data_IF_695725314537
#
_entry.id   IF_695725314537
#
_cell.length_a   1.000
_cell.length_b   1.000
_cell.length_c   1.000
_cell.angle_alpha   90.00
_cell.angle_beta   90.00
_cell.angle_gamma   90.00
#
_symmetry.space_group_name_H-M   'P 1'
#
loop_
_entity.id
_entity.type
_entity.pdbx_description
1 polymer ?
#
# COMPACT_ATOMS: atom_id res chain seq x y z
N UNK A 1 -28.02 -20.91 -2.71
CA UNK A 1 -27.98 -20.06 -1.80
C UNK A 1 -27.41 -18.57 -2.73
N UNK A 2 -27.73 -17.29 -1.92
CA UNK A 2 -27.56 -16.23 -3.16
C UNK A 2 -26.14 -16.21 -2.09
N UNK A 3 -25.48 -15.77 -3.15
CA UNK A 3 -23.67 -15.64 -2.74
C UNK A 3 -23.79 -14.47 -2.10
N UNK A 4 -22.67 -14.35 -0.83
CA UNK A 4 -22.30 -13.52 0.14
C UNK A 4 -21.54 -12.36 -0.57
N UNK A 5 -20.69 -12.44 -1.16
CA UNK A 5 -20.15 -12.10 -1.97
C UNK A 5 -21.10 -11.05 -3.18
N UNK A 6 -22.37 -11.25 -3.67
CA UNK A 6 -22.98 -10.77 -4.59
C UNK A 6 -24.28 -9.87 -3.43
N UNK A 7 -24.47 -10.28 -2.34
CA UNK A 7 -25.12 -9.52 -1.23
C UNK A 7 -24.16 -8.61 -0.90
N UNK A 8 -22.72 -8.13 -0.47
CA UNK A 8 -22.53 -7.42 -0.24
C UNK A 8 -22.94 -5.96 -0.84
N UNK A 9 -22.68 -4.92 0.14
CA UNK A 9 -23.53 -3.96 -0.72
C UNK A 9 -22.10 -2.86 -1.30
N UNK A 10 -20.76 -3.29 -1.56
CA UNK A 10 -20.01 -2.49 -2.09
C UNK A 10 -19.62 -3.39 -3.63
N UNK A 11 -20.33 -4.32 -3.59
CA UNK A 11 -19.94 -4.87 -4.99
C UNK A 11 -21.30 -4.54 -5.65
N UNK A 12 -21.62 -4.37 -6.31
CA UNK A 12 -22.87 -4.41 -7.28
C UNK A 12 -22.96 -4.98 -8.39
N UNK A 13 -22.81 -5.80 -8.39
CA UNK A 13 -22.87 -6.95 -9.61
C UNK A 13 -24.17 -7.41 -10.17
N UNK A 14 -24.32 -7.51 -11.51
CA UNK A 14 -25.28 -7.63 -12.43
C UNK A 14 -25.64 -9.15 -12.12
N UNK A 15 -27.08 -9.12 -12.82
CA UNK A 15 -26.83 -10.29 -12.64
C UNK A 15 -26.36 -11.96 -13.44
N UNK A 16 -26.27 -11.56 -14.20
CA UNK A 16 -25.43 -12.15 -15.67
C UNK A 16 -23.62 -11.21 -15.87
N UNK A 17 -22.97 -11.73 -16.48
CA UNK A 17 -21.85 -11.44 -17.23
C UNK A 17 -21.68 -12.23 -18.21
N UNK A 18 -21.37 -11.29 -19.48
CA UNK A 18 -20.87 -11.63 -20.46
C UNK A 18 -19.53 -11.90 -20.35
N UNK A 19 -18.81 -12.90 -21.13
CA UNK A 19 -16.97 -12.80 -21.22
C UNK A 19 -17.15 -12.78 -22.46
N UNK A 20 -16.12 -12.25 -22.75
CA UNK A 20 -15.01 -12.21 -24.58
C UNK A 20 -14.46 -12.61 -24.40
N UNK A 21 -13.72 -14.10 -24.23
CA UNK A 21 -11.96 -14.24 -24.29
C UNK A 21 -11.64 -13.70 -25.50
N UNK A 22 -10.26 -13.61 -25.15
CA UNK A 22 -9.35 -13.05 -26.15
C UNK A 22 -8.64 -14.60 -27.06
N UNK A 23 -8.74 -14.93 -26.16
CA UNK A 23 -8.07 -16.53 -27.27
C UNK A 23 -9.02 -17.74 -27.16
N UNK A 24 -9.08 -18.41 -28.19
CA UNK A 24 -9.75 -20.06 -27.79
C UNK A 24 -9.74 -20.71 -26.88
N UNK A 25 -8.16 -21.01 -26.67
CA UNK A 25 -7.80 -21.53 -25.09
C UNK A 25 -8.15 -20.53 -24.11
N UNK A 26 -8.12 -19.69 -23.71
CA UNK A 26 -9.14 -19.09 -22.40
C UNK A 26 -10.46 -19.42 -22.49
N UNK A 27 -11.37 -19.24 -23.49
CA UNK A 27 -12.48 -19.53 -23.87
C UNK A 27 -12.56 -21.33 -23.68
N UNK A 28 -11.65 -21.92 -23.55
CA UNK A 28 -12.18 -23.66 -22.80
C UNK A 28 -11.58 -23.92 -21.72
N UNK A 29 -10.25 -23.12 -20.97
CA UNK A 29 -10.27 -23.14 -20.18
C UNK A 29 -11.64 -22.53 -19.11
N UNK A 30 -12.16 -21.38 -19.17
CA UNK A 30 -13.31 -20.66 -19.08
C UNK A 30 -14.65 -22.14 -18.76
N UNK A 31 -14.63 -22.46 -19.54
CA UNK A 31 -16.01 -23.75 -19.80
C UNK A 31 -15.35 -24.89 -19.01
N UNK A 32 -14.22 -25.19 -18.79
CA UNK A 32 -13.69 -26.69 -18.16
C UNK A 32 -13.94 -26.37 -16.67
N UNK A 33 -14.03 -24.73 -16.36
CA UNK A 33 -14.37 -24.37 -14.85
C UNK A 33 -15.58 -24.49 -14.75
N UNK A 34 -16.31 -24.47 -15.68
CA UNK A 34 -17.78 -24.39 -15.49
C UNK A 34 -19.02 -25.69 -15.33
N UNK A 35 -18.32 -26.89 -14.78
CA UNK A 35 -19.42 -28.44 -15.34
C UNK A 35 -20.52 -28.23 -13.84
N UNK A 36 -21.82 -28.53 -14.55
CA UNK A 36 -22.92 -28.35 -13.98
C UNK A 36 -23.70 -26.82 -14.37
N UNK A 37 -23.06 -25.93 -14.82
CA UNK A 37 -23.84 -24.88 -15.71
C UNK A 37 -24.45 -25.79 -16.81
N UNK A 38 -25.61 -26.01 -17.06
CA UNK A 38 -25.91 -26.90 -17.80
C UNK A 38 -26.06 -26.06 -19.63
N UNK A 39 -24.23 -26.62 -19.91
CA UNK A 39 -23.86 -25.93 -21.37
C UNK A 39 -24.04 -24.20 -20.66
N UNK A 40 -22.48 -23.26 -21.30
CA UNK A 40 -22.83 -22.35 -21.66
C UNK A 40 -24.11 -21.57 -21.49
N UNK A 41 -24.88 -20.83 -20.99
CA UNK A 41 -26.13 -20.34 -21.07
C UNK A 41 -26.24 -19.68 -22.38
N UNK A 42 -25.80 -19.91 -23.63
CA UNK A 42 -25.53 -19.85 -24.97
C UNK A 42 -24.41 -19.10 -24.92
N UNK A 43 -23.83 -19.44 -25.86
CA UNK A 43 -22.43 -19.10 -26.91
C UNK A 43 -23.63 -17.65 -27.06
N UNK A 44 -23.18 -16.54 -27.13
CA UNK A 44 -24.01 -15.66 -27.81
C UNK A 44 -24.26 -15.52 -29.43
N UNK A 45 -24.61 -15.14 -29.99
CA UNK A 45 -25.03 -15.12 -31.51
C UNK A 45 -23.28 -13.75 -31.91
N UNK A 46 -23.07 -13.15 -31.11
CA UNK A 46 -22.11 -12.14 -31.05
C UNK A 46 -21.23 -12.71 -30.07
N UNK A 47 -21.09 -13.70 -30.42
CA UNK A 47 -19.71 -14.72 -29.75
C UNK A 47 -19.17 -14.43 -28.32
N UNK A 48 -20.08 -13.49 -27.18
CA UNK A 48 -19.75 -14.27 -25.66
C UNK A 48 -20.06 -15.06 -25.04
N UNK A 49 -19.45 -15.65 -23.52
CA UNK A 49 -20.04 -17.06 -22.78
C UNK A 49 -20.97 -15.95 -21.98
N UNK A 50 -21.42 -16.30 -21.90
CA UNK A 50 -23.02 -16.68 -20.48
C UNK A 50 -22.59 -17.07 -19.21
N UNK A 51 -22.00 -16.27 -18.20
CA UNK A 51 -22.35 -16.81 -17.05
C UNK A 51 -23.07 -15.86 -15.71
N UNK A 52 -23.93 -16.45 -14.84
CA UNK A 52 -24.56 -15.91 -13.61
C UNK A 52 -23.12 -15.47 -13.06
N UNK A 53 -23.02 -14.39 -12.09
CA UNK A 53 -22.29 -13.43 -11.59
C UNK A 53 -21.79 -14.41 -10.41
N UNK A 54 -22.66 -15.40 -10.06
CA UNK A 54 -22.19 -16.24 -8.31
C UNK A 54 -21.16 -16.77 -8.58
N UNK A 55 -20.80 -17.18 -10.35
CA UNK A 55 -19.64 -18.43 -10.83
C UNK A 55 -18.90 -18.39 -10.37
N UNK A 56 -18.46 -16.01 -10.46
CA UNK A 56 -17.18 -15.60 -10.46
C UNK A 56 -17.03 -15.28 -9.20
N UNK A 57 -18.04 -15.25 -7.90
CA UNK A 57 -17.56 -15.25 -6.44
C UNK A 57 -17.41 -16.53 -6.03
N UNK A 58 -18.07 -17.75 -6.55
CA UNK A 58 -17.70 -18.92 -5.52
C UNK A 58 -16.47 -19.62 -6.50
N UNK A 59 -15.99 -19.17 -7.80
CA UNK A 59 -14.53 -19.62 -8.15
C UNK A 59 -13.39 -18.83 -9.00
N UNK A 60 -13.80 -17.96 -8.25
CA UNK A 60 -12.41 -16.98 -8.40
C UNK A 60 -11.22 -17.83 -8.61
N UNK A 61 -10.33 -18.28 -7.11
CA UNK A 61 -9.60 -18.95 -6.55
C UNK A 61 -9.00 -19.88 -8.14
N UNK A 62 -10.52 -20.40 -8.70
CA UNK A 62 -10.23 -21.41 -9.76
C UNK A 62 -9.83 -20.76 -10.94
N UNK A 63 -10.37 -20.03 -11.25
CA UNK A 63 -9.74 -18.80 -12.45
C UNK A 63 -8.80 -18.02 -12.78
N UNK A 64 -8.15 -17.61 -10.81
CA UNK A 64 -7.07 -17.40 -10.73
C UNK A 64 -5.52 -18.45 -11.56
N UNK A 65 -6.08 -19.29 -10.48
CA UNK A 65 -5.09 -20.64 -10.92
C UNK A 65 -4.99 -20.92 -12.03
N UNK A 66 -6.28 -20.97 -12.98
CA UNK A 66 -6.07 -21.61 -14.43
C UNK A 66 -5.61 -20.69 -15.17
N UNK A 67 -6.19 -19.01 -15.43
CA UNK A 67 -5.63 -18.18 -16.49
C UNK A 67 -4.81 -17.43 -15.61
N UNK A 68 -3.60 -17.11 -16.49
CA UNK A 68 -2.86 -15.97 -16.84
C UNK A 68 -3.25 -14.81 -16.27
N UNK A 69 -2.04 -14.05 -15.72
CA UNK A 69 -2.61 -12.56 -15.83
C UNK A 69 -2.58 -12.05 -16.99
N UNK A 70 -2.12 -12.10 -18.29
CA UNK A 70 -2.58 -11.56 -19.36
C UNK A 70 -3.86 -12.34 -19.77
N UNK A 71 -4.13 -13.49 -19.94
CA UNK A 71 -5.91 -13.99 -19.82
C UNK A 71 -6.55 -13.07 -19.26
N UNK A 72 -6.61 -12.82 -17.99
CA UNK A 72 -7.32 -12.22 -17.22
C UNK A 72 -7.75 -10.93 -17.84
N UNK A 73 -6.27 -10.20 -18.05
CA UNK A 73 -6.61 -8.74 -18.44
C UNK A 73 -7.02 -8.31 -19.82
N UNK A 74 -6.48 -9.42 -20.92
CA UNK A 74 -7.25 -8.99 -22.40
C UNK A 74 -8.75 -9.65 -22.32
N UNK A 75 -8.96 -10.71 -21.31
CA UNK A 75 -10.41 -11.14 -21.40
C UNK A 75 -11.13 -9.95 -20.69
N UNK A 76 -12.51 -9.58 -21.73
CA UNK A 76 -13.38 -8.24 -21.43
C UNK A 76 -14.71 -9.17 -20.94
N UNK A 77 -15.08 -8.56 -19.98
CA UNK A 77 -16.33 -8.71 -19.14
C UNK A 77 -17.22 -7.31 -19.68
N UNK A 78 -18.54 -8.08 -19.66
CA UNK A 78 -19.98 -6.92 -19.85
C UNK A 78 -20.99 -7.36 -18.64
N UNK A 79 -21.15 -6.72 -17.57
CA UNK A 79 -22.53 -7.36 -16.53
C UNK A 79 -23.39 -6.43 -17.41
N UNK A 80 -24.74 -7.58 -17.33
CA UNK A 80 -25.74 -7.18 -17.96
C UNK A 80 -27.06 -7.69 -16.61
N UNK A 81 -28.11 -6.94 -16.89
CA UNK A 81 -29.34 -7.20 -16.04
C UNK A 81 -30.33 -8.01 -16.68
N UNK A 82 -29.98 -8.18 -18.05
CA UNK A 82 -31.35 -9.34 -18.65
C UNK A 82 -30.12 -10.28 -19.36
N UNK A 83 -30.44 -10.91 -20.69
CA UNK A 83 -30.24 -11.89 -21.63
C UNK A 83 -28.84 -11.29 -22.73
N UNK A 84 -29.34 -9.96 -22.62
CA UNK A 84 -27.80 -9.92 -23.85
C UNK A 84 -27.91 -8.10 -23.82
N UNK A 85 -26.48 -7.88 -24.01
CA UNK A 85 -26.03 -6.79 -23.22
C UNK A 85 -26.59 -5.13 -24.03
N UNK A 86 -27.09 -4.40 -24.01
CA UNK A 86 -27.44 -3.31 -24.52
C UNK A 86 -25.65 -2.16 -24.69
N UNK A 87 -26.33 -1.00 -25.45
CA UNK A 87 -25.03 -0.75 -25.94
C UNK A 87 -24.19 0.48 -24.96
N UNK A 88 -24.98 0.91 -23.57
CA UNK A 88 -24.62 1.46 -22.09
C UNK A 88 -24.26 0.66 -21.68
N UNK A 89 -24.47 -0.87 -21.78
CA UNK A 89 -23.78 -2.01 -20.75
C UNK A 89 -22.25 -2.36 -21.54
N UNK A 90 -22.19 -2.54 -22.72
CA UNK A 90 -21.21 -2.56 -23.36
C UNK A 90 -20.20 -1.56 -23.07
N UNK A 91 -20.64 -0.08 -23.29
CA UNK A 91 -19.53 0.51 -22.67
C UNK A 91 -18.99 0.89 -22.02
N UNK A 92 -19.48 0.24 -20.75
CA UNK A 92 -19.31 -0.40 -18.71
C UNK A 92 -18.18 -1.31 -19.56
N UNK A 93 -17.95 -2.02 -20.49
CA UNK A 93 -17.03 -2.99 -20.52
C UNK A 93 -15.61 -3.00 -19.78
N UNK A 94 -15.18 -4.28 -18.77
CA UNK A 94 -13.76 -4.14 -18.20
C UNK A 94 -13.53 -5.36 -18.27
N UNK A 95 -11.61 -5.23 -18.07
CA UNK A 95 -11.23 -6.54 -17.82
C UNK A 95 -11.59 -7.70 -16.77
N UNK A 96 -11.62 -8.84 -16.74
CA UNK A 96 -12.06 -10.17 -16.03
C UNK A 96 -10.99 -9.75 -15.12
N UNK A 97 -9.61 -9.60 -15.22
CA UNK A 97 -8.95 -9.00 -14.13
C UNK A 97 -9.05 -8.10 -12.95
N UNK A 98 -10.15 -7.18 -13.35
CA UNK A 98 -10.48 -6.27 -12.88
C UNK A 98 -11.43 -6.65 -11.94
N UNK A 99 -13.18 -7.49 -12.37
CA UNK A 99 -13.94 -8.10 -11.31
C UNK A 99 -13.07 -9.25 -10.62
N UNK A 100 -12.14 -10.33 -10.83
CA UNK A 100 -11.48 -11.24 -9.59
C UNK A 100 -10.63 -10.35 -8.91
N UNK A 101 -10.00 -9.38 -9.31
CA UNK A 101 -9.61 -8.29 -8.01
C UNK A 101 -10.23 -7.49 -7.33
N UNK A 102 -11.47 -7.01 -7.72
CA UNK A 102 -12.94 -6.87 -6.80
C UNK A 102 -13.01 -7.52 -5.23
N UNK A 103 -13.42 -8.74 -6.39
CA UNK A 103 -14.05 -10.10 -5.41
C UNK A 103 -12.48 -10.54 -4.42
N UNK A 104 -11.45 -10.47 -5.13
CA UNK A 104 -10.13 -10.65 -3.67
C UNK A 104 -10.08 -9.75 -2.97
N UNK A 105 -10.71 -8.67 -3.47
CA UNK A 105 -10.31 -7.60 -2.69
C UNK A 105 -11.75 -7.33 -1.44
N UNK A 106 -12.52 -7.88 -1.86
CA UNK A 106 -14.07 -7.74 -0.72
C UNK A 106 -13.50 -7.86 0.92
N UNK A 107 -12.72 -9.06 1.54
CA UNK A 107 -12.12 -9.05 2.49
C UNK A 107 -11.79 -7.94 3.22
N UNK A 108 -10.58 -7.17 2.16
CA UNK A 108 -9.92 -5.75 2.81
C UNK A 108 -10.93 -4.78 3.13
N UNK A 109 -12.09 -4.82 2.27
CA UNK A 109 -13.33 -3.80 2.34
C UNK A 109 -14.05 -3.78 3.45
N UNK A 110 -14.45 -5.38 3.91
CA UNK A 110 -14.92 -5.45 5.12
C UNK A 110 -14.06 -5.16 6.23
N UNK A 111 -12.71 -5.49 6.14
CA UNK A 111 -11.72 -5.26 7.54
C UNK A 111 -11.91 -3.57 7.21
N UNK A 112 -11.92 -2.69 6.62
CA UNK A 112 -11.83 -0.90 6.83
C UNK A 112 -13.13 -1.10 7.53
N UNK A 113 -14.19 -0.81 6.70
CA UNK A 113 -15.65 -0.75 6.74
C UNK A 113 -15.52 -1.18 8.35
N UNK A 114 -15.24 -1.79 9.32
CA UNK A 114 -14.75 -2.32 10.38
C UNK A 114 -13.95 -1.74 11.58
N UNK A 115 -13.17 -0.66 10.74
CA UNK A 115 -12.55 -0.48 11.57
C UNK A 115 -11.05 -1.36 11.65
N UNK A 116 -11.13 -2.48 11.42
CA UNK A 116 -10.17 -3.20 12.02
C UNK A 116 -8.47 -3.06 11.36
N UNK A 117 -8.21 -1.98 10.87
CA UNK A 117 -7.27 -1.60 10.94
C UNK A 117 -6.26 -0.72 12.06
N UNK A 118 -5.08 -0.91 12.65
CA UNK A 118 -4.66 -0.40 13.27
C UNK A 118 -3.10 -0.27 12.90
N UNK A 119 -2.23 0.70 14.23
CA UNK A 119 -0.80 1.06 13.74
C UNK A 119 0.26 0.06 15.21
N UNK A 120 1.18 -0.13 14.62
CA UNK A 120 2.19 -0.37 15.66
C UNK A 120 2.94 0.50 15.77
N UNK A 121 4.23 1.09 16.47
CA UNK A 121 4.77 2.00 16.93
C UNK A 121 6.30 1.19 16.83
N UNK A 122 7.40 1.36 15.79
CA UNK A 122 8.62 1.51 15.58
C UNK A 122 9.63 2.45 16.39
N UNK A 123 10.49 2.18 17.14
CA UNK A 123 11.60 3.38 17.69
C UNK A 123 12.28 3.54 16.88
N UNK A 124 12.28 5.09 16.63
CA UNK A 124 13.71 5.48 15.89
C UNK A 124 14.98 6.48 16.85
N UNK A 125 16.13 5.92 16.85
CA UNK A 125 16.75 6.84 17.96
C UNK A 125 17.63 7.11 17.38
N UNK A 126 18.39 8.48 17.99
CA UNK A 126 19.29 9.64 17.73
C UNK A 126 20.62 8.88 18.20
N UNK A 127 21.84 9.35 18.03
CA UNK A 127 23.26 9.41 18.20
C UNK A 127 23.70 8.71 19.54
N UNK A 128 22.46 9.36 20.58
CA UNK A 128 23.10 8.98 21.59
C UNK A 128 21.70 8.03 22.22
N UNK A 129 21.37 7.47 21.73
CA UNK A 129 20.40 6.44 22.18
C UNK A 129 18.86 7.29 22.42
N UNK A 130 18.50 7.99 22.67
CA UNK A 130 17.32 9.18 23.19
C UNK A 130 16.46 8.53 21.69
N UNK A 131 15.33 8.16 22.15
CA UNK A 131 14.45 8.22 20.97
C UNK A 131 13.72 9.58 20.82
N UNK A 132 14.04 9.86 19.46
CA UNK A 132 13.55 10.68 18.64
C UNK A 132 11.96 11.00 18.19
N UNK A 133 11.62 9.78 17.14
CA UNK A 133 10.33 9.53 16.64
C UNK A 133 10.09 8.04 16.47
N UNK A 134 8.97 7.67 16.48
CA UNK A 134 7.71 6.64 16.10
C UNK A 134 7.45 6.78 14.28
N UNK A 135 7.90 5.46 13.74
CA UNK A 135 7.29 5.23 12.55
C UNK A 135 5.87 4.53 12.92
N UNK A 136 4.98 4.50 12.26
CA UNK A 136 3.71 4.05 12.83
C UNK A 136 3.06 2.90 11.61
N UNK A 137 3.71 1.83 11.66
CA UNK A 137 3.37 0.63 10.90
C UNK A 137 2.02 0.30 11.11
N UNK A 138 1.15 -0.12 9.74
CA UNK A 138 -0.20 -1.12 9.76
C UNK A 138 -0.06 -1.99 9.91
N UNK A 139 -1.32 -2.92 10.72
CA UNK A 139 -1.46 -3.96 10.63
C UNK A 139 -3.24 -3.92 10.82
N UNK A 140 -3.74 -5.20 10.29
CA UNK A 140 -4.78 -5.33 10.28
C UNK A 140 -5.46 -6.39 11.24
N UNK A 141 -6.61 -6.91 11.47
CA UNK A 141 -7.13 -7.92 12.31
C UNK A 141 -8.54 -8.13 11.32
N UNK A 142 -8.22 -9.29 11.25
CA UNK A 142 -9.62 -9.71 11.15
C UNK A 142 -11.20 -9.92 11.58
N UNK A 143 -12.09 -10.33 11.65
CA UNK A 143 -13.32 -10.40 11.79
C UNK A 143 -13.35 -11.28 12.93
N UNK A 144 -12.56 -12.75 13.20
CA UNK A 144 -12.14 -13.60 13.72
C UNK A 144 -11.32 -13.22 14.83
N UNK A 145 -9.87 -12.42 14.65
CA UNK A 145 -9.70 -11.32 15.77
C UNK A 145 -8.27 -11.92 15.45
N UNK A 146 -7.65 -12.86 13.83
CA UNK A 146 -6.73 -12.76 13.62
C UNK A 146 -5.93 -11.23 13.32
N UNK A 147 -4.28 -11.23 13.45
CA UNK A 147 -3.26 -10.54 12.67
C UNK A 147 -3.94 -10.38 11.06
N UNK A 148 -3.58 -9.33 10.20
CA UNK A 148 -3.21 -8.94 9.06
C UNK A 148 -2.02 -9.00 9.03
N UNK A 149 -1.29 -9.02 8.26
CA UNK A 149 -0.04 -8.49 7.85
C UNK A 149 -0.03 -7.64 6.63
N UNK A 150 0.62 -6.33 6.63
CA UNK A 150 1.00 -5.11 5.66
C UNK A 150 0.63 -5.92 3.62
N UNK A 151 1.54 -7.18 3.89
CA UNK A 151 2.19 -7.24 2.47
C UNK A 151 0.47 -8.03 1.95
N UNK A 152 -0.43 -8.73 2.72
CA UNK A 152 -1.05 -9.24 2.39
C UNK A 152 -2.58 -8.12 2.05
N UNK A 153 -2.89 -7.32 2.83
CA UNK A 153 -3.22 -6.12 2.44
C UNK A 153 -3.02 -5.19 1.60
N UNK A 154 -1.83 -4.58 1.18
CA UNK A 154 -1.26 -4.47 -0.10
C UNK A 154 -1.98 -4.89 -1.12
N UNK A 155 -1.21 -6.11 -0.98
CA UNK A 155 -1.56 -7.37 -2.56
C UNK A 155 -3.15 -6.71 -2.78
N UNK A 156 -4.23 -7.70 -1.61
CA UNK A 156 -5.45 -7.35 -1.79
C UNK A 156 -6.10 -6.20 -1.95
N UNK A 157 -5.56 -4.82 -2.38
CA UNK A 157 -5.54 -3.38 -2.84
C UNK A 157 -5.32 -3.57 -3.87
N UNK A 158 -5.84 -4.11 -4.83
CA UNK A 158 -5.27 -4.50 -6.31
C UNK A 158 -6.00 -3.50 -7.25
N UNK A 159 -6.70 -2.84 -6.83
CA UNK A 159 -7.16 -1.86 -7.65
C UNK A 159 -6.81 -0.20 -6.92
N UNK A 160 -6.74 0.69 -8.16
CA UNK A 160 -6.28 2.26 -7.62
C UNK A 160 -7.39 2.71 -6.27
N UNK A 161 -8.58 2.55 -6.68
CA UNK A 161 -9.78 3.11 -5.61
C UNK A 161 -9.28 2.36 -4.11
N UNK A 162 -9.13 0.68 -3.78
CA UNK A 162 -9.38 0.42 -2.57
C UNK A 162 -7.58 0.64 -2.40
N UNK A 163 -6.65 0.68 -3.16
CA UNK A 163 -5.86 1.77 -2.47
C UNK A 163 -5.77 2.72 -1.81
N UNK A 164 -5.89 3.34 -2.37
CA UNK A 164 -6.34 4.59 -2.11
C UNK A 164 -7.47 4.88 -0.89
N UNK A 165 -8.23 4.06 -0.34
CA UNK A 165 -8.85 3.42 0.42
C UNK A 165 -7.89 2.83 1.66
N UNK A 166 -7.29 2.14 1.28
CA UNK A 166 -6.25 1.57 2.27
C UNK A 166 -5.31 2.61 2.90
N UNK A 167 -4.63 3.24 2.03
CA UNK A 167 -3.73 4.65 1.99
C UNK A 167 -4.37 5.30 3.48
N UNK A 168 -5.36 5.79 3.01
CA UNK A 168 -6.53 6.66 3.58
C UNK A 168 -7.01 6.51 5.31
N UNK A 169 -6.77 4.75 5.34
CA UNK A 169 -7.26 4.30 5.92
C UNK A 169 -6.11 4.00 7.45
N UNK A 170 -5.00 3.67 6.77
CA UNK A 170 -3.80 3.47 7.23
C UNK A 170 -3.25 5.12 7.91
N UNK A 171 -3.21 6.46 7.44
CA UNK A 171 -2.77 6.99 7.50
C UNK A 171 -3.50 7.43 8.71
N UNK A 172 -4.86 7.33 8.97
CA UNK A 172 -6.32 8.37 9.97
C UNK A 172 -5.78 7.02 10.95
N UNK A 173 -5.61 5.69 11.19
CA UNK A 173 -4.53 4.86 11.82
C UNK A 173 -3.79 5.29 12.69
N UNK A 174 -2.68 5.78 11.82
CA UNK A 174 -1.47 6.32 12.30
C UNK A 174 -1.51 7.48 13.15
N UNK A 175 -2.40 8.20 12.73
CA UNK A 175 -2.62 9.88 13.27
C UNK A 175 -3.58 9.32 14.77
N UNK A 176 -4.31 8.29 14.73
CA UNK A 176 -5.63 8.16 15.43
C UNK A 176 -4.56 7.34 16.02
N UNK A 177 -3.46 6.63 16.56
CA UNK A 177 -2.83 5.67 17.24
C UNK A 177 -1.89 5.92 18.09
N UNK A 178 -1.22 7.36 17.45
CA UNK A 178 0.24 8.24 17.51
C UNK A 178 0.16 9.20 18.33
N UNK A 179 -1.51 9.43 18.91
CA UNK A 179 -2.12 10.58 20.18
C UNK A 179 -1.59 9.11 21.16
N UNK A 180 -1.45 8.53 21.07
CA UNK A 180 -1.20 7.49 22.44
C UNK A 180 0.05 7.23 22.97
N UNK A 181 1.16 7.83 22.14
CA UNK A 181 2.22 7.85 22.38
C UNK A 181 2.43 9.04 23.74
N UNK A 182 2.83 8.55 24.93
CA UNK A 182 3.45 9.45 25.26
C UNK A 182 4.46 10.32 25.33
N UNK A 183 5.48 10.39 24.81
CA UNK A 183 6.99 10.85 23.80
C UNK A 183 6.15 11.85 22.85
N UNK A 184 6.86 12.89 22.70
CA UNK A 184 6.52 13.95 21.96
C UNK A 184 7.16 14.17 21.15
N UNK A 185 8.03 13.15 20.65
CA UNK A 185 8.78 12.73 19.03
C UNK A 185 8.18 12.79 18.23
N UNK A 186 8.60 12.96 16.62
CA UNK A 186 8.22 12.89 15.47
C UNK A 186 7.30 11.53 15.25
N UNK A 187 6.81 11.81 14.55
CA UNK A 187 5.74 10.37 13.81
C UNK A 187 6.02 10.54 12.36
N UNK A 188 6.29 9.22 12.37
CA UNK A 188 6.44 8.76 10.42
C UNK A 188 5.46 7.92 10.30
N UNK A 189 5.25 8.44 9.67
CA UNK A 189 3.78 7.26 8.40
C UNK A 189 3.99 7.73 6.81
N UNK A 190 3.78 5.96 6.28
CA UNK A 190 3.78 5.73 5.12
C UNK A 190 2.61 6.52 4.47
N UNK A 191 2.55 6.76 3.06
CA UNK A 191 2.08 7.38 2.63
C UNK A 191 2.57 6.45 0.61
N UNK A 192 1.15 6.60 0.11
CA UNK A 192 1.12 6.25 -1.29
C UNK A 192 1.05 7.18 -2.45
N UNK A 193 1.87 7.76 -3.28
CA UNK A 193 1.47 8.74 -3.77
C UNK A 193 0.21 8.08 -5.23
N UNK A 194 0.77 7.04 -5.70
CA UNK A 194 -0.22 6.25 -6.47
C UNK A 194 -1.63 6.41 -5.97
N UNK A 195 -1.90 6.68 -4.67
CA UNK A 195 -3.32 6.26 -4.08
C UNK A 195 -4.11 7.85 -4.09
N UNK A 196 -3.43 8.80 -4.73
CA UNK A 196 -3.62 10.30 -4.42
C UNK A 196 -3.97 10.92 -5.66
N UNK A 197 -5.38 10.75 -6.29
CA UNK A 197 -6.42 11.53 -7.37
C UNK A 197 -6.12 13.31 -7.26
N UNK A 198 -6.50 13.71 -6.48
CA UNK A 198 -6.15 14.94 -5.94
C UNK A 198 -5.20 15.18 -4.59
N UNK A 199 -4.52 15.97 -4.73
CA UNK A 199 -3.64 16.96 -3.41
C UNK A 199 -4.06 17.27 -2.50
N UNK A 200 -5.20 18.34 -3.04
CA UNK A 200 -6.39 18.80 -2.41
C UNK A 200 -7.49 18.50 -1.18
N UNK A 201 -7.93 17.11 -1.70
CA UNK A 201 -8.88 16.13 -0.84
C UNK A 201 -8.49 15.55 -0.12
N UNK A 202 -7.37 14.59 -0.74
CA UNK A 202 -6.73 13.69 -0.15
C UNK A 202 -6.33 14.02 1.35
N UNK A 203 -5.56 14.44 1.79
CA UNK A 203 -4.95 15.02 2.87
C UNK A 203 -6.53 15.45 4.18
N UNK A 204 -7.05 15.72 3.69
CA UNK A 204 -8.37 16.51 4.34
C UNK A 204 -8.60 15.98 5.76
N UNK A 205 -9.17 14.35 5.18
CA UNK A 205 -9.36 13.72 6.84
C UNK A 205 -8.11 13.57 7.45
N UNK A 206 -7.08 13.33 7.01
CA UNK A 206 -6.23 13.01 7.43
C UNK A 206 -5.25 14.54 8.94
N UNK A 207 -5.48 15.79 7.86
CA UNK A 207 -5.08 16.74 8.46
C UNK A 207 -6.45 16.85 9.48
N UNK A 208 -7.96 17.37 8.83
CA UNK A 208 -8.91 17.17 10.42
C UNK A 208 -8.51 16.25 11.50
N UNK A 209 -8.20 14.99 11.48
CA UNK A 209 -7.46 14.06 12.57
C UNK A 209 -6.48 14.91 13.49
N UNK A 210 -5.74 14.89 12.64
CA UNK A 210 -4.76 15.77 13.06
C UNK A 210 -4.94 16.96 14.33
N UNK A 211 -5.63 17.60 13.71
CA UNK A 211 -6.44 18.93 14.33
C UNK A 211 -7.31 18.88 15.50
N UNK A 212 -7.79 17.54 15.15
CA UNK A 212 -9.01 16.97 16.32
C UNK A 212 -8.01 16.69 17.37
N UNK A 213 -7.07 16.22 17.39
CA UNK A 213 -5.98 15.30 18.35
C UNK A 213 -5.07 16.34 18.98
N UNK A 214 -4.87 17.56 18.18
CA UNK A 214 -4.23 18.17 18.99
C UNK A 214 -2.60 17.84 18.35
N UNK A 215 -2.11 17.22 17.34
CA UNK A 215 -0.85 17.11 16.54
C UNK A 215 -0.47 17.95 16.24
N UNK A 216 0.77 18.69 17.02
CA UNK A 216 1.61 19.19 16.09
C UNK A 216 2.20 18.79 14.84
N UNK A 217 1.65 19.66 13.77
CA UNK A 217 1.83 19.20 12.36
C UNK A 217 3.58 19.18 12.18
N UNK A 218 4.58 19.90 12.86
CA UNK A 218 5.70 19.73 12.18
C UNK A 218 6.25 18.27 13.11
N UNK A 219 5.73 17.41 13.60
CA UNK A 219 6.01 16.21 14.41
C UNK A 219 6.01 15.29 13.57
N UNK A 220 4.73 15.50 12.64
CA UNK A 220 4.02 14.17 11.62
C UNK A 220 5.32 14.21 10.16
N UNK A 221 5.97 13.50 9.65
CA UNK A 221 6.71 12.99 8.64
C UNK A 221 6.26 11.98 7.92
N UNK A 222 5.76 12.60 6.60
CA UNK A 222 5.20 11.72 5.51
C UNK A 222 6.20 10.89 5.10
N UNK A 223 5.95 9.34 4.74
CA UNK A 223 7.38 8.72 3.94
C UNK A 223 6.48 8.43 3.04
N UNK A 224 7.86 8.54 1.92
CA UNK A 224 6.80 8.37 0.45
C UNK A 224 7.87 7.20 -0.02
N UNK A 225 6.82 5.74 -0.24
CA UNK A 225 7.64 4.51 -0.49
C UNK A 225 7.62 3.87 -1.55
N UNK A 226 8.61 3.56 -2.05
CA UNK A 226 9.08 3.51 -3.62
C UNK A 226 8.18 2.53 -4.14
N UNK A 227 7.26 1.40 -3.91
CA UNK A 227 6.42 0.81 -4.56
C UNK A 227 5.68 0.89 -5.73
N UNK A 228 5.55 2.94 -6.58
CA UNK A 228 5.35 3.26 -6.97
C UNK A 228 6.00 4.22 -8.25
N UNK A 229 6.47 3.63 -9.03
CA UNK A 229 7.24 4.58 -10.34
C UNK A 229 6.61 6.02 -10.05
N UNK A 230 7.15 6.66 -9.64
CA UNK A 230 6.66 8.33 -9.81
C UNK A 230 7.23 8.54 -11.44
N UNK A 231 6.05 8.34 -12.20
CA UNK A 231 5.93 8.96 -13.25
C UNK A 231 5.58 10.36 -13.58
N UNK A 232 4.69 11.02 -12.57
CA UNK A 232 4.44 12.20 -12.11
C UNK A 232 4.85 12.99 -11.19
N UNK A 233 5.99 13.57 -11.70
CA UNK A 233 6.74 14.78 -10.35
C UNK A 233 6.01 15.70 -10.41
N UNK A 234 4.97 16.24 -11.37
CA UNK A 234 4.37 17.19 -11.26
C UNK A 234 2.96 17.18 -9.85
N UNK A 235 2.71 16.05 -9.90
CA UNK A 235 1.63 16.02 -8.91
C UNK A 235 2.30 15.31 -7.97
N UNK A 236 3.66 14.62 -7.76
CA UNK A 236 3.96 14.89 -6.58
C UNK A 236 4.56 16.01 -5.35
N UNK A 237 5.36 16.45 -6.63
CA UNK A 237 5.79 18.19 -6.14
C UNK A 237 4.52 19.19 -5.29
N UNK A 238 3.27 18.87 -6.10
CA UNK A 238 2.01 19.40 -5.43
C UNK A 238 1.72 18.38 -4.37
N UNK A 239 1.57 17.49 -3.62
CA UNK A 239 1.66 17.32 -2.61
C UNK A 239 2.43 17.55 -1.87
N UNK A 240 3.32 17.49 -2.29
CA UNK A 240 5.10 17.94 -1.28
C UNK A 240 5.12 19.32 -0.82
N UNK A 241 4.54 20.04 -1.72
CA UNK A 241 4.27 21.51 -1.76
C UNK A 241 2.85 21.89 -0.77
N UNK A 242 1.83 20.82 -0.69
CA UNK A 242 0.93 20.94 0.20
C UNK A 242 1.42 20.44 1.52
N UNK A 243 2.24 19.32 1.72
CA UNK A 243 2.45 18.62 2.78
C UNK A 243 3.22 19.70 4.03
N UNK A 244 4.39 20.93 3.46
CA UNK A 244 4.86 21.71 3.93
C UNK A 244 4.58 22.85 4.20
N UNK A 245 2.97 23.29 3.66
CA UNK A 245 2.31 24.45 3.93
C UNK A 245 1.42 23.92 5.12
N UNK A 246 0.92 22.48 5.02
CA UNK A 246 0.69 22.53 6.24
C UNK A 246 1.66 22.36 8.02
N UNK A 247 2.94 22.41 7.44
CA UNK A 247 3.75 22.41 8.25
C UNK A 247 4.26 20.68 8.52
N UNK A 248 4.16 19.57 7.70
CA UNK A 248 4.69 18.50 7.43
C UNK A 248 6.01 18.28 7.02
N UNK A 249 6.56 17.34 7.77
CA UNK A 249 8.52 16.98 6.89
C UNK A 249 7.92 15.60 6.12
N UNK A 250 9.07 15.69 5.06
CA UNK A 250 8.79 14.24 4.45
C UNK A 250 10.16 13.54 4.40
N UNK A 251 9.63 12.02 4.70
CA UNK A 251 11.04 10.94 4.15
C UNK A 251 10.88 10.80 3.24
N UNK A 252 12.03 10.41 1.80
CA UNK A 252 12.35 9.24 1.36
C UNK A 252 12.79 7.91 2.02
N UNK A 253 11.58 7.14 1.87
CA UNK A 253 12.15 5.44 1.91
C UNK A 253 13.03 4.62 0.90
N UNK A 254 13.08 3.46 1.86
CA UNK A 254 14.30 2.71 1.29
C UNK A 254 15.26 2.96 0.24
N UNK A 255 15.65 4.21 0.45
CA UNK A 255 17.46 4.78 -0.60
C UNK A 255 18.30 4.23 -0.50
N UNK A 256 18.67 4.16 -2.37
CA UNK A 256 19.44 3.50 -3.13
C UNK A 256 19.23 1.65 -2.80
N UNK A 257 18.03 1.29 -3.19
CA UNK A 257 17.65 0.22 -3.76
C UNK A 257 15.78 0.60 -4.55
N UNK A 258 16.40 0.22 -5.80
CA UNK A 258 15.09 0.73 -6.82
C UNK A 258 14.83 2.19 -7.33
N UNK A 259 13.25 2.67 -7.15
CA UNK A 259 13.18 4.02 -7.72
C UNK A 259 13.64 5.16 -7.23
N UNK A 260 13.60 4.81 -5.76
CA UNK A 260 13.73 6.37 -4.83
C UNK A 260 15.66 6.62 -4.96
N UNK A 261 15.55 7.25 -6.19
CA UNK A 261 17.59 7.78 -6.65
C UNK A 261 17.75 8.91 -6.22
N UNK A 262 19.13 9.18 -6.72
CA UNK A 262 19.49 10.92 -6.45
C UNK A 262 18.41 11.54 -6.91
N UNK A 263 18.16 11.94 -8.55
CA UNK A 263 16.97 12.53 -8.89
C UNK A 263 15.50 12.99 -8.39
N UNK A 264 15.49 11.83 -7.55
CA UNK A 264 14.48 12.04 -6.43
C UNK A 264 14.23 13.27 -4.95
N UNK A 265 15.26 12.89 -4.79
CA UNK A 265 16.07 13.70 -3.86
C UNK A 265 16.54 15.38 -4.02
N UNK A 266 17.22 15.02 -5.61
CA UNK A 266 16.97 16.82 -5.83
C UNK A 266 15.73 17.65 -6.05
N UNK A 267 14.96 16.84 -6.51
CA UNK A 267 13.83 17.40 -6.86
C UNK A 267 13.03 17.62 -6.05
N UNK A 268 12.72 16.36 -4.82
CA UNK A 268 12.06 16.83 -3.89
C UNK A 268 12.15 17.32 -2.50
N UNK A 269 13.76 17.27 -2.45
CA UNK A 269 14.80 17.93 -1.23
C UNK A 269 13.75 17.46 0.09
N UNK A 270 13.67 16.27 0.52
CA UNK A 270 13.23 15.71 1.67
C UNK A 270 13.73 16.62 3.01
N UNK A 271 13.26 16.53 4.23
CA UNK A 271 14.00 16.40 5.11
C UNK A 271 14.73 15.43 5.85
N UNK A 272 14.46 14.34 5.63
CA UNK A 272 14.95 12.82 5.49
C UNK A 272 14.82 12.27 4.81
N UNK A 273 15.92 11.46 4.45
CA UNK A 273 16.09 9.89 3.55
C UNK A 273 16.32 8.84 4.60
N UNK A 274 15.66 7.56 4.51
CA UNK A 274 16.02 6.58 5.19
C UNK A 274 16.72 5.36 3.85
N UNK A 275 17.62 5.25 4.51
CA UNK A 275 18.68 4.00 4.42
C UNK A 275 18.09 2.63 4.57
N UNK A 276 18.37 2.10 2.98
CA UNK A 276 17.45 0.38 3.00
C UNK A 276 18.25 -0.27 4.11
N UNK A 277 17.48 -1.86 4.51
CA UNK A 277 18.19 -2.78 5.55
C UNK A 277 19.42 -3.02 4.42
N UNK A 278 19.20 -3.52 3.81
CA UNK A 278 19.77 -3.97 2.34
C UNK A 278 21.34 -3.24 2.33
N UNK A 279 21.72 -2.07 2.17
CA UNK A 279 22.19 -1.24 2.67
C UNK A 279 23.22 -1.00 3.91
N UNK A 280 22.48 -1.13 5.11
CA UNK A 280 22.84 -0.94 6.32
C UNK A 280 23.31 -2.45 6.72
N UNK A 281 22.35 -3.92 6.33
CA UNK A 281 22.79 -5.06 7.00
C UNK A 281 24.42 -5.30 6.20
N UNK A 282 25.24 -5.46 7.01
CA UNK A 282 26.63 -6.56 6.81
C UNK A 282 27.25 -5.27 6.32
N UNK A 283 27.22 -4.35 6.23
CA UNK A 283 27.89 -2.46 6.05
C UNK A 283 29.26 -3.17 6.65
N UNK A 284 29.46 -3.23 7.57
CA UNK A 284 30.21 -3.20 8.72
C UNK A 284 31.76 -4.74 8.15
N UNK A 285 30.89 -5.86 7.31
CA UNK A 285 32.03 -6.52 6.73
C UNK A 285 31.57 -6.47 5.05
N UNK A 286 31.21 -5.11 4.91
CA UNK A 286 31.25 -4.70 3.01
C UNK A 286 31.78 -3.72 2.86
N UNK A 287 32.79 -3.58 2.31
CA UNK A 287 33.49 -2.21 1.65
C UNK A 287 32.41 -1.09 0.96
N UNK A 288 31.96 -2.28 -0.17
CA UNK A 288 31.23 -1.48 -0.87
C UNK A 288 29.76 -0.68 -0.47
N UNK A 289 29.16 -1.69 0.54
CA UNK A 289 28.32 -1.06 1.37
C UNK A 289 28.49 0.13 2.23
N UNK A 290 29.43 -0.13 2.65
CA UNK A 290 30.18 1.11 3.64
C UNK A 290 30.76 2.17 2.92
N UNK A 291 31.04 2.10 1.98
CA UNK A 291 31.71 2.85 1.05
C UNK A 291 30.18 3.37 0.38
N UNK A 292 29.41 3.39 0.05
CA UNK A 292 27.45 3.28 -0.23
C UNK A 292 27.06 4.75 0.49
N UNK A 293 26.75 3.97 1.70
CA UNK A 293 26.39 4.69 3.09
C UNK A 293 27.30 5.87 3.27
N UNK A 294 28.67 5.94 3.44
CA UNK A 294 29.69 7.51 3.77
C UNK A 294 29.20 7.94 2.71
N UNK A 295 28.79 7.89 1.37
CA UNK A 295 28.85 8.54 0.12
C UNK A 295 27.61 9.46 0.59
N UNK A 296 26.28 9.02 0.75
CA UNK A 296 24.84 8.71 0.94
C UNK A 296 24.99 9.70 2.05
N UNK A 297 25.63 9.57 3.22
CA UNK A 297 25.46 10.40 4.07
C UNK A 297 25.81 11.82 4.14
N UNK A 298 27.56 11.72 3.04
CA UNK A 298 27.89 12.86 3.09
C UNK A 298 27.28 13.88 2.32
N UNK A 299 26.62 13.01 1.49
CA UNK A 299 25.70 14.60 0.23
C UNK A 299 24.46 14.63 1.09
N UNK A 300 23.40 14.10 1.74
CA UNK A 300 22.43 14.50 2.92
C UNK A 300 22.96 15.53 3.83
N UNK A 301 24.18 15.37 4.15
CA UNK A 301 24.57 16.32 5.31
C UNK A 301 24.57 17.39 4.39
N UNK A 302 25.78 17.34 3.33
CA UNK A 302 25.84 18.81 2.40
C UNK A 302 24.75 19.70 1.87
N UNK A 303 23.44 18.68 2.12
CA UNK A 303 21.97 19.40 1.68
C UNK A 303 21.42 19.61 2.96
N UNK A 304 21.69 19.56 4.27
CA UNK A 304 20.88 19.42 5.29
C UNK A 304 20.00 18.81 5.30
N UNK A 305 20.21 17.88 4.81
CA UNK A 305 19.00 16.01 4.89
C UNK A 305 19.19 15.72 5.97
N UNK A 306 18.61 15.04 6.76
CA UNK A 306 19.12 14.31 7.86
C UNK A 306 18.49 12.19 7.61
N UNK A 307 19.67 11.68 8.04
CA UNK A 307 19.52 10.63 7.68
C UNK A 307 19.26 9.59 8.65
N UNK A 308 18.16 8.47 8.07
CA UNK A 308 18.32 7.15 8.86
C UNK A 308 18.48 5.96 8.45
N UNK A 309 19.16 5.30 9.84
CA UNK A 309 19.63 3.96 8.82
C UNK A 309 19.17 2.90 9.64
N UNK A 310 18.29 2.24 8.53
CA UNK A 310 17.26 0.98 8.51
C UNK A 310 18.09 -0.29 9.15
N UNK A 311 17.31 -1.14 9.60
CA UNK A 311 18.03 -2.50 10.05
C UNK A 311 18.90 -2.72 10.68
N UNK A 312 19.09 -1.79 12.02
CA UNK A 312 20.06 -2.03 13.07
C UNK A 312 19.64 -3.43 13.92
N UNK A 313 20.10 -4.46 13.23
CA UNK A 313 20.23 -5.64 14.22
C UNK A 313 20.90 -5.89 15.23
N UNK A 314 21.99 -5.01 15.06
CA UNK A 314 23.01 -5.60 16.10
C UNK A 314 24.21 -4.33 16.90
N UNK A 315 24.83 -4.15 17.93
CA UNK A 315 25.33 -3.29 18.25
C UNK A 315 26.98 -3.00 16.93
N UNK A 316 27.41 -4.09 16.34
CA UNK A 316 28.32 -3.51 15.15
C UNK A 316 27.95 -3.00 14.54
N UNK A 317 26.67 -3.41 14.29
CA UNK A 317 26.30 -2.58 12.87
C UNK A 317 26.01 -1.17 13.41
N UNK A 318 25.39 -0.87 13.99
CA UNK A 318 24.80 0.39 14.76
C UNK A 318 26.33 1.34 15.33
N UNK A 319 27.15 0.83 15.47
CA UNK A 319 28.35 1.56 15.78
C UNK A 319 29.76 1.89 14.51
N UNK A 320 29.29 1.16 13.78
CA UNK A 320 29.55 1.10 12.27
C UNK A 320 29.27 2.13 11.64
N UNK A 321 27.86 1.87 11.40
CA UNK A 321 26.84 3.15 10.75
C UNK A 321 27.32 4.99 11.38
N UNK A 322 26.88 5.03 12.99
CA UNK A 322 27.22 6.03 13.51
C UNK A 322 28.04 6.67 13.11
N UNK A 323 29.57 5.63 13.21
CA UNK A 323 31.04 6.63 13.02
C UNK A 323 30.95 6.93 11.46
N UNK A 324 30.03 6.22 10.30
CA UNK A 324 29.94 6.29 8.86
C UNK A 324 28.93 8.17 8.90
N UNK A 325 28.57 8.67 9.90
CA UNK A 325 27.64 9.68 9.68
C UNK A 325 26.18 10.20 9.92
N UNK A 326 25.98 8.81 10.09
CA UNK A 326 24.10 9.09 10.14
C UNK A 326 23.89 9.28 11.28
N UNK A 327 22.39 10.37 11.23
CA UNK A 327 21.75 10.96 12.04
C UNK A 327 21.15 10.28 12.77
N UNK A 328 19.94 9.20 12.67
CA UNK A 328 19.11 8.40 12.98
C UNK A 328 19.57 6.61 12.94
N UNK A 329 18.69 6.01 13.63
CA UNK A 329 18.96 5.04 13.63
C UNK A 329 17.55 3.72 14.05
N UNK A 330 16.90 2.68 13.19
CA UNK A 330 15.99 1.86 13.52
C UNK A 330 16.34 0.54 13.07
N UNK A 331 15.47 -0.16 14.10
CA UNK A 331 15.68 -1.64 13.54
C UNK A 331 15.72 -2.64 14.94
N UNK A 332 15.26 -3.92 14.85
CA UNK A 332 15.17 -4.62 15.82
C UNK A 332 16.22 -4.37 17.41
N UNK A 333 17.59 -4.10 16.70
CA UNK A 333 18.05 -4.19 18.12
C UNK A 333 18.02 -2.74 19.42
N UNK A 334 16.92 -1.69 18.24
CA UNK A 334 16.80 -0.55 19.27
C UNK A 334 15.56 -0.46 19.60
N UNK A 335 14.67 -1.14 18.77
CA UNK A 335 13.01 -1.28 19.09
C UNK A 335 12.26 -2.12 18.40
N UNK A 336 11.26 -3.62 18.60
CA UNK A 336 10.84 -4.10 17.54
C UNK A 336 9.32 -3.00 17.65
N UNK A 337 8.56 -3.19 16.59
CA UNK A 337 7.39 -2.50 16.48
C UNK A 337 6.58 -3.24 17.71
N UNK A 338 5.87 -2.33 18.43
CA UNK A 338 4.73 -2.45 19.64
C UNK A 338 3.68 -1.72 19.46
N UNK A 339 2.64 -2.48 20.04
CA UNK A 339 1.36 -1.53 19.78
C UNK A 339 1.33 -0.63 20.67
N UNK A 340 0.64 0.45 20.78
CA UNK A 340 1.32 2.33 20.86
C UNK A 340 0.16 1.86 22.86
N UNK A 341 0.83 2.56 23.42
CA UNK A 341 -0.22 2.61 24.73
C UNK A 341 0.54 1.01 25.51
N UNK A 342 1.30 0.17 24.68
CA UNK A 342 2.14 -1.04 25.92
C UNK A 342 3.24 -0.14 26.47
N UNK A 343 3.54 0.50 27.67
CA UNK A 343 4.62 0.71 28.23
C UNK A 343 5.90 -0.50 28.06
N UNK A 344 6.89 -0.45 28.10
CA UNK A 344 7.30 -1.61 28.21
C UNK A 344 8.22 -1.33 29.35
N UNK A 345 8.15 -1.93 29.97
CA UNK A 345 8.60 -2.07 31.50
C UNK A 345 10.08 -1.97 31.33
#
# INVERSE_FOLDING_TARGET
MPCALCASPTITLAEHIVVYPAEQHTELKLLDLSPGLNAPFGRQDYGGLLFPTHFFCENHNRVDAELTPPQLADTVIVDIAGTSPSPAEVARARPLLTLINEIRGQWLVDLLDHGGLYSVAQPIVDRAGNRFAHEMLMRGMDAHGNAVMPDRMLEAAATTALRARLDQAARLAAVTNSARIPDKGCIFINFLPSSVYDPDFSLDETLAAIRTLDIDPARIVFEVVETDEITDFELLDAIFGRFRREGFAIALDDFGTGFNNIETVIRLRPEYIKLDKMLVMGAVDDTMKSQFVLETVSIAQLNGIKTIAEGVENQRTLDHIRKLGCDYFQGYHLGRPKPVGTTSA
#
